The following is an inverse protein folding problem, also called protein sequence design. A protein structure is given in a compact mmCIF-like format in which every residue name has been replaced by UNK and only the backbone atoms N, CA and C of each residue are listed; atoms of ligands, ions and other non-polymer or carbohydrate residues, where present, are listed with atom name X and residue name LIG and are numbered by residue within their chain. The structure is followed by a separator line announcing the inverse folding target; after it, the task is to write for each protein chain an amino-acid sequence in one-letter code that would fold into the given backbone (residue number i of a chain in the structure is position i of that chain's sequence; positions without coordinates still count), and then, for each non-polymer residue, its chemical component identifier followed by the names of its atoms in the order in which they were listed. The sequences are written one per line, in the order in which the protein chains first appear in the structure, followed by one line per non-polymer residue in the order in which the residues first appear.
data_IF_418849263504
#
_entry.id   IF_418849263504
#
_cell.length_a   1.000
_cell.length_b   1.000
_cell.length_c   1.000
_cell.angle_alpha   90.00
_cell.angle_beta   90.00
_cell.angle_gamma   90.00
#
_symmetry.space_group_name_H-M   'P 1'
#
loop_
_entity.id
_entity.type
_entity.pdbx_description
1 polymer ?
#
# COMPACT_ATOMS: atom_id res chain seq x y z
N UNK A 1 -6.98 -20.27 25.80
CA UNK A 1 -7.03 -21.13 24.82
C UNK A 1 -6.00 -20.50 23.56
N UNK A 2 -5.26 -21.57 23.40
CA UNK A 2 -4.67 -20.96 22.11
C UNK A 2 -4.80 -20.48 20.86
N UNK A 3 -6.21 -19.63 20.56
CA UNK A 3 -6.84 -19.66 19.51
C UNK A 3 -7.50 -20.45 18.88
N UNK A 4 -8.45 -20.42 17.33
CA UNK A 4 -9.56 -21.39 17.00
C UNK A 4 -9.32 -21.47 15.89
N UNK A 5 -9.62 -22.18 14.89
CA UNK A 5 -9.75 -22.20 13.64
C UNK A 5 -10.64 -21.89 12.73
N UNK A 6 -10.46 -20.50 11.52
CA UNK A 6 -11.49 -19.69 11.22
C UNK A 6 -11.52 -19.86 9.67
N UNK A 7 -12.52 -19.48 9.03
CA UNK A 7 -12.51 -19.02 8.26
C UNK A 7 -12.79 -17.39 7.57
N UNK A 8 -11.97 -16.82 6.44
CA UNK A 8 -12.14 -15.46 6.19
C UNK A 8 -13.13 -15.35 5.15
N UNK A 9 -14.08 -14.48 5.24
CA UNK A 9 -15.06 -14.08 4.31
C UNK A 9 -15.37 -12.44 3.68
N UNK A 10 -14.03 -11.76 3.46
CA UNK A 10 -13.91 -10.54 3.09
C UNK A 10 -15.43 -9.61 2.52
N UNK A 11 -15.88 -8.98 3.17
CA UNK A 11 -16.64 -7.83 1.87
C UNK A 11 -16.73 -6.89 1.62
N UNK A 12 -15.24 -6.22 1.58
CA UNK A 12 -14.85 -5.11 0.92
C UNK A 12 -13.45 -5.56 0.04
N UNK A 13 -13.60 -4.98 -1.03
CA UNK A 13 -12.38 -5.26 -1.91
C UNK A 13 -10.95 -4.80 -1.08
N UNK A 14 -10.87 -4.33 -0.55
CA UNK A 14 -9.53 -4.18 -0.15
C UNK A 14 -9.42 -5.68 0.91
N UNK A 15 -10.23 -6.17 1.79
CA UNK A 15 -10.22 -7.47 2.19
C UNK A 15 -10.13 -8.50 1.14
N UNK A 16 -10.86 -8.57 0.15
CA UNK A 16 -10.28 -9.41 -1.20
C UNK A 16 -9.08 -9.26 -1.28
N UNK A 17 -8.76 -8.22 -2.07
CA UNK A 17 -7.46 -8.54 -2.68
C UNK A 17 -6.02 -8.75 -1.59
N UNK A 18 -5.87 -8.02 -0.34
CA UNK A 18 -5.18 -7.66 0.44
C UNK A 18 -5.52 -8.20 2.28
N UNK A 19 -6.16 -7.83 3.03
CA UNK A 19 -6.45 -8.21 4.23
C UNK A 19 -6.57 -9.56 4.86
N UNK A 20 -7.25 -10.47 3.79
CA UNK A 20 -7.55 -11.25 3.88
C UNK A 20 -6.69 -12.91 3.85
N UNK A 21 -5.75 -11.88 3.68
CA UNK A 21 -4.07 -13.20 3.09
C UNK A 21 -3.03 -12.86 4.20
N UNK A 22 -1.99 -13.69 5.03
CA UNK A 22 -1.05 -13.52 4.92
C UNK A 22 -1.02 -13.19 6.78
N UNK A 23 -1.86 -14.17 7.19
CA UNK A 23 -2.20 -14.03 8.73
C UNK A 23 -2.08 -13.26 9.67
N UNK A 24 -1.39 -11.90 9.40
CA UNK A 24 -1.51 -10.73 10.32
C UNK A 24 -2.75 -10.24 11.00
N UNK A 25 -2.91 -10.54 12.27
CA UNK A 25 -3.81 -9.81 12.92
C UNK A 25 -3.44 -9.19 13.42
N UNK A 26 -4.12 -8.02 13.78
CA UNK A 26 -3.72 -6.98 14.64
C UNK A 26 -4.52 -5.98 15.37
N UNK A 27 -4.37 -5.24 16.32
CA UNK A 27 -5.22 -4.32 17.20
C UNK A 27 -4.75 -3.35 17.32
N UNK A 28 -5.32 -2.22 16.94
CA UNK A 28 -4.64 -1.19 17.00
C UNK A 28 -4.65 -0.63 18.88
N UNK A 29 -3.17 0.15 19.45
CA UNK A 29 -3.17 0.48 20.76
C UNK A 29 -3.09 2.03 21.15
N UNK A 30 -3.69 2.55 21.77
CA UNK A 30 -2.66 4.11 22.45
C UNK A 30 -2.21 4.69 20.97
N UNK A 31 -2.75 5.02 20.02
CA UNK A 31 -2.94 5.44 18.81
C UNK A 31 -1.68 4.91 17.85
N UNK A 32 -1.14 3.81 17.66
CA UNK A 32 -0.54 2.58 17.15
C UNK A 32 -0.60 1.96 16.50
N UNK A 33 -0.77 1.94 15.26
CA UNK A 33 -1.25 1.08 14.23
C UNK A 33 -0.87 -0.48 14.73
N UNK A 34 -1.87 -1.92 14.68
CA UNK A 34 -1.11 -3.16 14.69
C UNK A 34 -0.17 -3.39 15.92
N UNK A 35 -0.27 -2.86 16.97
CA UNK A 35 0.68 -3.22 18.11
C UNK A 35 0.51 -4.70 18.91
N UNK A 36 -0.48 -5.22 18.31
CA UNK A 36 -0.78 -6.03 19.61
C UNK A 36 -1.36 -7.12 18.48
N UNK A 37 -0.32 -7.72 18.21
CA UNK A 37 -1.25 -9.00 16.98
C UNK A 37 -0.76 -10.37 16.90
N UNK A 38 -0.61 -11.18 16.22
CA UNK A 38 -0.40 -12.65 16.02
C UNK A 38 -0.28 -12.80 14.51
N UNK A 39 0.59 -13.60 13.73
CA UNK A 39 0.38 -14.28 12.63
C UNK A 39 -0.14 -16.01 12.93
N UNK A 40 -1.35 -15.53 12.05
CA UNK A 40 -2.50 -17.14 12.32
C UNK A 40 -3.18 -16.86 11.20
N UNK A 41 -2.82 -17.74 10.02
CA UNK A 41 -3.72 -18.43 8.98
C UNK A 41 -5.19 -18.65 8.92
N UNK A 42 -6.10 -18.29 8.18
CA UNK A 42 -7.00 -18.78 8.05
C UNK A 42 -6.90 -20.08 7.91
N UNK A 43 -8.04 -21.48 7.97
CA UNK A 43 -8.18 -22.21 7.56
C UNK A 43 -8.90 -22.24 5.95
N UNK A 44 -9.38 -21.43 5.52
CA UNK A 44 -9.93 -21.15 4.54
C UNK A 44 -9.97 -19.57 3.81
N UNK A 45 -10.03 -18.76 2.88
CA UNK A 45 -10.26 -17.56 2.52
C UNK A 45 -11.64 -18.00 1.36
N UNK A 46 -13.18 -17.68 1.51
CA UNK A 46 -14.02 -17.62 0.67
C UNK A 46 -13.91 -16.46 0.55
N UNK A 47 -13.65 -15.83 -1.51
CA UNK A 47 -14.00 -14.52 -2.21
C UNK A 47 -15.37 -14.53 -3.09
N UNK A 48 -15.97 -13.76 -3.14
CA UNK A 48 -17.15 -13.48 -3.36
C UNK A 48 -17.80 -12.20 -4.29
N UNK A 49 -17.47 -11.42 -4.97
CA UNK A 49 -17.24 -10.16 -5.39
C UNK A 49 -19.33 -9.98 -5.20
N UNK A 50 -20.14 -10.96 -5.12
CA UNK A 50 -21.62 -10.18 -4.15
C UNK A 50 -21.49 -9.56 -3.37
N UNK A 51 -20.54 -9.81 -2.55
CA UNK A 51 -20.48 -8.69 -1.31
C UNK A 51 -19.92 -6.78 -1.65
N UNK A 52 -19.33 -6.71 -3.10
CA UNK A 52 -19.22 -5.52 -3.49
C UNK A 52 -20.44 -4.52 -4.06
N UNK A 53 -21.21 -5.61 -4.00
CA UNK A 53 -22.57 -4.67 -5.22
C UNK A 53 -23.33 -3.63 -3.51
N UNK A 54 -22.76 -3.93 -2.72
CA UNK A 54 -23.90 -3.17 -1.63
C UNK A 54 -22.81 -2.50 -1.05
N UNK A 55 -21.10 -2.46 -1.62
CA UNK A 55 -20.07 -1.95 -1.09
C UNK A 55 -20.11 -0.34 -1.32
N UNK A 56 -19.65 0.91 -0.91
CA UNK A 56 -19.68 1.70 -0.71
C UNK A 56 -18.34 2.34 -2.13
N UNK A 57 -18.91 3.11 -3.36
CA UNK A 57 -18.30 3.45 -4.07
C UNK A 57 -16.56 3.84 -3.43
N UNK A 58 -16.97 4.76 -2.07
CA UNK A 58 -15.48 5.05 -1.83
C UNK A 58 -14.80 4.20 -1.23
N UNK A 59 -14.96 3.32 -0.70
CA UNK A 59 -14.18 1.90 0.32
C UNK A 59 -14.00 1.15 -1.48
N UNK A 60 -14.41 0.82 -2.25
CA UNK A 60 -14.56 0.00 -3.12
C UNK A 60 -13.22 0.70 -4.06
N UNK A 61 -12.98 1.91 -4.16
CA UNK A 61 -12.05 2.70 -4.42
C UNK A 61 -10.38 2.86 -3.44
N UNK A 62 -11.08 2.37 -2.73
CA UNK A 62 -9.82 2.47 -1.43
C UNK A 62 -9.24 1.07 -1.51
N UNK A 63 -9.80 -0.20 -2.17
CA UNK A 63 -9.26 -1.65 -2.44
C UNK A 63 -8.38 -1.37 -4.10
N UNK A 64 -8.94 -0.36 -4.40
CA UNK A 64 -8.14 -0.20 -5.96
C UNK A 64 -6.76 0.07 -5.53
N UNK A 65 -6.08 1.10 -4.11
CA UNK A 65 -4.49 1.33 -3.96
C UNK A 65 -3.75 -0.26 -3.68
N UNK A 66 -4.45 -1.10 -3.30
CA UNK A 66 -3.57 -2.21 -3.02
C UNK A 66 -3.76 -3.55 -4.65
N UNK A 67 -4.50 -2.72 -5.52
CA UNK A 67 -4.48 -3.46 -6.51
C UNK A 67 -3.56 -2.71 -7.88
N UNK A 68 -3.02 -1.59 -7.57
CA UNK A 68 -2.43 -0.52 -8.04
C UNK A 68 -1.25 -1.14 -7.44
N UNK A 69 -0.79 -1.45 -6.14
CA UNK A 69 0.81 -2.04 -5.69
C UNK A 69 1.11 -3.15 -5.92
N UNK A 70 -0.31 -4.06 -5.86
CA UNK A 70 0.23 -5.20 -6.72
C UNK A 70 0.72 -5.66 -7.79
N UNK A 71 0.36 -4.64 -8.79
CA UNK A 71 0.31 -4.41 -10.12
C UNK A 71 1.70 -3.71 -10.44
N UNK A 72 2.25 -3.12 -9.43
CA UNK A 72 3.43 -2.60 -9.86
C UNK A 72 4.78 -3.45 -8.92
N UNK A 73 4.35 -4.44 -8.31
CA UNK A 73 5.50 -5.37 -7.79
C UNK A 73 5.32 -7.00 -8.57
N UNK A 74 4.57 -7.17 -9.57
CA UNK A 74 4.57 -8.23 -10.61
C UNK A 74 5.54 -7.54 -11.43
N UNK A 75 6.50 -9.05 -11.78
CA UNK A 75 7.67 -9.39 -13.25
C UNK A 75 6.34 -9.63 -14.15
N UNK A 76 4.84 -9.99 -13.99
CA UNK A 76 3.95 -11.04 -14.74
C UNK A 76 3.12 -9.79 -15.57
N UNK A 77 3.71 -10.02 -17.10
CA UNK A 77 3.55 -9.15 -17.90
C UNK A 77 2.02 -8.75 -17.80
N UNK A 78 1.10 -10.11 -18.44
CA UNK A 78 -0.50 -10.28 -18.15
C UNK A 78 -1.12 -9.27 -17.02
N UNK A 79 -0.50 -9.21 -15.37
CA UNK A 79 -1.34 -8.59 -14.84
C UNK A 79 -0.43 -7.63 -14.08
N UNK A 80 0.81 -6.94 -14.93
CA UNK A 80 1.65 -5.83 -14.04
C UNK A 80 0.34 -4.45 -14.57
N UNK A 81 1.23 -3.32 -14.03
CA UNK A 81 0.59 -1.79 -13.98
C UNK A 81 -0.13 -1.61 -15.33
N UNK A 82 0.44 -2.01 -16.20
CA UNK A 82 0.53 -1.69 -18.06
C UNK A 82 -0.98 -2.40 -18.63
N UNK A 83 -1.08 -3.50 -18.01
CA UNK A 83 -1.84 -4.51 -18.00
C UNK A 83 -3.30 -4.30 -17.37
N UNK A 84 -2.69 -3.81 -16.02
CA UNK A 84 -4.09 -3.57 -15.33
C UNK A 84 -5.22 -2.14 -15.83
N UNK A 85 -4.68 -0.87 -16.13
CA UNK A 85 -4.86 0.01 -16.75
C UNK A 85 -5.98 -0.18 -17.59
N UNK A 86 -6.02 -1.34 -18.74
CA UNK A 86 -7.01 -1.86 -19.75
C UNK A 86 -8.02 -2.23 -19.34
N UNK A 87 -7.86 -3.07 -18.25
CA UNK A 87 -9.22 -3.80 -18.10
C UNK A 87 -10.55 -2.94 -17.38
N UNK A 88 -11.86 -3.25 -17.31
CA UNK A 88 -13.14 -2.40 -17.11
C UNK A 88 -13.35 -3.30 -15.28
N UNK A 89 -13.00 -2.67 -13.92
CA UNK A 89 -13.03 -2.83 -12.92
C UNK A 89 -14.02 -3.20 -12.56
N UNK A 90 -15.46 -2.88 -13.04
CA UNK A 90 -16.71 -3.50 -13.11
C UNK A 90 -17.34 -4.83 -13.78
N UNK A 91 -16.33 -4.53 -15.02
CA UNK A 91 -16.79 -6.19 -15.78
C UNK A 91 -16.03 -6.93 -15.18
N UNK A 92 -14.31 -6.61 -15.07
CA UNK A 92 -13.50 -7.57 -14.75
C UNK A 92 -13.34 -7.89 -13.39
N UNK A 93 -14.08 -7.63 -12.67
CA UNK A 93 -13.80 -7.74 -10.88
C UNK A 93 -13.51 -9.29 -10.47
N UNK A 94 -14.19 -10.16 -10.77
CA UNK A 94 -13.72 -11.59 -10.79
C UNK A 94 -12.42 -11.70 -10.81
N UNK A 95 -12.09 -11.76 -12.20
CA UNK A 95 -10.74 -11.46 -12.43
C UNK A 95 -9.69 -10.94 -11.73
N UNK A 96 -9.86 -9.64 -11.16
CA UNK A 96 -9.02 -8.44 -10.71
C UNK A 96 -9.33 -9.85 -9.42
N UNK A 97 -9.76 -9.49 -8.53
CA UNK A 97 -10.01 -10.37 -7.12
C UNK A 97 -9.13 -11.55 -7.46
N UNK A 98 -9.34 -12.35 -8.10
CA UNK A 98 -8.69 -13.78 -8.22
C UNK A 98 -7.05 -13.46 -8.79
N UNK A 99 -7.01 -12.70 -9.17
CA UNK A 99 -5.74 -12.68 -9.85
C UNK A 99 -4.97 -12.05 -8.92
N UNK A 100 -5.35 -10.09 -8.87
CA UNK A 100 -4.65 -9.79 -7.53
C UNK A 100 -4.13 -10.29 -5.90
N UNK A 101 -4.69 -10.74 -5.66
CA UNK A 101 -5.03 -11.62 -4.50
C UNK A 101 -4.07 -13.00 -4.51
N UNK A 102 -3.96 -13.62 -5.58
CA UNK A 102 -2.92 -14.51 -6.23
C UNK A 102 -1.62 -13.81 -5.67
N UNK A 103 -1.28 -12.91 -6.67
CA UNK A 103 0.22 -12.23 -6.48
C UNK A 103 0.43 -11.94 -4.86
N UNK A 104 -0.02 -11.40 -4.07
CA UNK A 104 -0.02 -11.21 -2.59
C UNK A 104 0.09 -13.02 -2.40
N UNK A 105 -0.41 -13.81 -2.33
CA UNK A 105 -0.69 -14.78 -1.92
C UNK A 105 0.97 -15.37 -2.07
N UNK A 106 1.06 -15.54 -3.45
CA UNK A 106 2.61 -15.85 -3.52
C UNK A 106 3.92 -15.14 -2.85
N UNK A 107 3.89 -14.08 -2.93
CA UNK A 107 5.04 -12.98 -1.92
C UNK A 107 4.54 -13.77 -0.38
N UNK A 108 3.19 -13.77 0.16
CA UNK A 108 3.44 -13.94 1.16
C UNK A 108 3.83 -15.44 1.67
N UNK A 109 3.21 -16.57 0.60
CA UNK A 109 3.87 -18.37 0.75
C UNK A 109 5.63 -18.35 0.74
N UNK A 110 6.58 -16.83 0.52
CA UNK A 110 7.70 -17.40 0.03
C UNK A 110 8.28 -16.74 1.56
N UNK A 111 7.77 -15.90 1.96
CA UNK A 111 8.37 -15.30 3.27
C UNK A 111 6.78 -14.75 4.69
N UNK A 112 6.27 -15.89 5.06
CA UNK A 112 5.40 -16.36 6.29
C UNK A 112 5.30 -14.69 7.25
N UNK A 113 6.89 -14.78 7.54
CA UNK A 113 6.86 -13.61 8.61
C UNK A 113 7.30 -12.29 8.32
N UNK A 114 7.61 -11.97 7.07
CA UNK A 114 8.05 -10.69 6.69
C UNK A 114 9.18 -10.40 7.13
N UNK A 115 10.29 -11.40 6.92
CA UNK A 115 11.64 -11.34 7.43
C UNK A 115 12.66 -11.00 6.14
N UNK A 116 11.85 -10.92 4.80
CA UNK A 116 13.14 -11.09 3.92
C UNK A 116 11.94 -10.37 2.84
N UNK A 117 11.84 -10.89 1.70
CA UNK A 117 11.25 -10.36 0.45
C UNK A 117 9.76 -10.03 0.66
N UNK A 118 8.55 -10.50 1.77
CA UNK A 118 7.05 -10.08 1.90
C UNK A 118 7.12 -8.33 2.26
N UNK A 119 8.41 -7.90 2.93
CA UNK A 119 8.71 -6.60 3.43
C UNK A 119 8.28 -5.55 1.61
N UNK A 120 8.61 -6.31 0.40
CA UNK A 120 7.81 -5.27 -1.05
C UNK A 120 6.82 -4.91 -1.07
N UNK A 121 5.94 -6.09 -0.26
CA UNK A 121 4.38 -5.03 -0.18
C UNK A 121 3.88 -3.97 0.72
N UNK A 122 5.58 -3.62 1.27
CA UNK A 122 5.09 -1.93 2.08
C UNK A 122 5.58 -1.10 1.06
N UNK A 123 5.57 -1.34 -0.41
CA UNK A 123 5.38 -0.21 -1.32
C UNK A 123 4.48 0.72 -1.04
N UNK A 124 4.73 2.05 -0.94
CA UNK A 124 3.42 3.01 -0.19
C UNK A 124 3.20 3.14 0.96
N UNK A 125 3.62 2.08 1.70
CA UNK A 125 2.99 1.78 3.22
C UNK A 125 4.17 2.89 4.05
N UNK A 126 5.30 3.51 4.15
CA UNK A 126 6.08 3.84 4.94
C UNK A 126 6.12 5.42 4.60
N UNK A 127 5.75 6.14 3.60
CA UNK A 127 4.85 6.70 3.67
C UNK A 127 3.73 7.29 3.84
N UNK A 128 3.07 6.25 3.50
CA UNK A 128 1.03 6.24 3.59
C UNK A 128 0.83 6.33 4.72
N UNK A 129 1.41 5.60 5.51
CA UNK A 129 1.03 5.35 7.21
C UNK A 129 1.68 6.60 7.75
N UNK A 130 2.41 7.49 7.26
CA UNK A 130 2.54 8.79 8.47
C UNK A 130 1.32 9.63 7.35
N UNK A 131 1.57 9.28 6.09
CA UNK A 131 0.24 10.93 6.11
C UNK A 131 -1.05 10.34 6.49
N UNK A 132 -1.42 8.99 6.47
CA UNK A 132 -2.69 8.17 7.24
C UNK A 132 -2.88 8.84 8.57
N UNK A 133 -1.95 8.89 9.14
CA UNK A 133 -1.64 9.15 10.74
C UNK A 133 -1.90 10.64 11.15
N UNK A 134 -0.88 11.71 10.01
CA UNK A 134 -1.25 12.69 9.75
C UNK A 134 -2.74 13.47 9.48
N UNK A 135 -3.31 12.45 8.61
CA UNK A 135 -4.61 13.25 8.47
C UNK A 135 -5.53 12.86 9.58
N UNK A 136 -5.11 11.87 10.51
CA UNK A 136 -6.31 11.44 11.45
C UNK A 136 -5.99 12.56 12.50
N UNK A 137 -4.90 13.32 12.82
CA UNK A 137 -4.36 13.73 14.25
C UNK A 137 -4.82 15.34 13.68
N UNK A 138 -4.69 16.02 12.67
CA UNK A 138 -4.67 17.24 11.60
C UNK A 138 -5.95 17.82 11.91
N UNK A 139 -6.60 18.84 13.14
CA UNK A 139 -7.74 18.95 12.56
C UNK A 139 -7.74 20.30 11.71
N UNK A 140 -9.06 19.94 10.55
CA UNK A 140 -9.40 20.74 9.46
C UNK A 140 -8.87 20.39 8.16
N UNK A 141 -7.78 19.00 8.09
CA UNK A 141 -7.55 18.65 7.31
C UNK A 141 -8.57 17.24 6.95
N UNK A 142 -8.58 17.15 5.66
CA UNK A 142 -9.16 15.61 5.24
C UNK A 142 -9.16 14.33 5.83
N UNK A 143 -9.64 14.02 6.14
CA UNK A 143 -9.03 11.99 7.00
C UNK A 143 -9.09 11.80 5.82
N UNK A 144 -8.28 11.18 5.44
CA UNK A 144 -7.80 9.96 4.39
C UNK A 144 -8.19 8.12 4.98
N UNK A 145 -8.81 7.90 3.67
CA UNK A 145 -8.48 6.50 3.86
C UNK A 145 -7.49 5.57 3.39
N UNK A 146 -6.86 4.72 4.16
CA UNK A 146 -5.84 4.20 4.26
C UNK A 146 -5.53 3.45 2.62
N UNK A 147 -6.64 3.80 1.14
CA UNK A 147 -6.31 3.04 -0.08
C UNK A 147 -5.59 4.68 -0.32
N UNK A 148 -6.44 6.03 0.03
CA UNK A 148 -5.93 7.20 -0.83
C UNK A 148 -4.22 7.56 0.42
N UNK A 149 -4.12 7.01 1.25
CA UNK A 149 -2.58 7.53 1.95
C UNK A 149 -1.55 6.45 1.34
N UNK A 150 -1.83 5.61 1.32
CA UNK A 150 -1.22 4.71 0.46
C UNK A 150 -0.96 4.70 -1.23
N UNK A 151 -1.69 5.75 -2.11
CA UNK A 151 -1.35 6.17 -2.87
C UNK A 151 -0.31 7.50 -3.36
N UNK A 152 -1.09 7.87 -2.14
CA UNK A 152 0.69 9.35 -1.74
C UNK A 152 1.74 8.64 -1.22
N UNK A 153 1.69 7.47 -0.70
CA UNK A 153 3.15 6.90 -0.01
C UNK A 153 3.52 6.35 -1.89
N UNK A 154 2.83 5.68 -2.75
CA UNK A 154 3.04 5.09 -3.85
C UNK A 154 3.47 6.14 -4.85
N UNK A 155 3.01 6.87 -4.93
CA UNK A 155 3.69 8.46 -5.80
C UNK A 155 4.85 8.66 -5.93
N UNK A 156 4.98 8.89 -4.13
CA UNK A 156 6.25 9.25 -3.59
C UNK A 156 7.39 8.70 -3.68
N UNK A 157 7.16 7.55 -3.45
CA UNK A 157 8.30 6.42 -3.47
C UNK A 157 8.53 5.86 -4.87
N UNK A 158 7.60 6.03 -5.53
CA UNK A 158 8.34 6.23 -7.43
C UNK A 158 8.79 7.53 -7.68
N UNK A 159 8.71 8.88 -7.27
CA UNK A 159 9.30 9.98 -7.30
C UNK A 159 10.86 9.39 -6.61
N UNK A 160 10.92 9.00 -5.61
CA UNK A 160 12.09 8.77 -5.06
C UNK A 160 12.70 7.63 -5.91
N UNK A 161 12.14 6.53 -6.41
CA UNK A 161 12.78 5.67 -7.26
C UNK A 161 13.37 6.05 -8.62
N UNK A 162 12.72 7.25 -9.18
CA UNK A 162 13.07 8.01 -10.44
C UNK A 162 14.77 8.60 -9.65
N UNK A 163 14.75 9.41 -8.66
CA UNK A 163 15.95 9.96 -8.74
C UNK A 163 16.84 8.99 -8.05
N UNK A 164 16.55 8.23 -7.32
CA UNK A 164 17.79 7.39 -6.55
C UNK A 164 18.13 5.92 -7.10
N UNK A 165 17.12 5.67 -8.45
CA UNK A 165 17.53 3.92 -8.85
C UNK A 165 17.06 4.23 -10.69
N UNK A 166 17.34 5.48 -11.06
CA UNK A 166 16.68 6.14 -12.46
C UNK A 166 15.55 5.22 -12.76
N UNK A 167 14.43 5.38 -12.22
CA UNK A 167 13.30 4.89 -12.77
C UNK A 167 12.66 5.42 -13.43
N UNK A 168 11.98 5.14 -14.52
CA UNK A 168 11.67 5.73 -16.54
C UNK A 168 11.01 6.91 -15.81
N UNK A 169 10.81 7.99 -15.72
CA UNK A 169 10.03 9.34 -15.41
C UNK A 169 9.03 9.15 -16.51
N UNK A 170 8.49 8.51 -17.49
CA UNK A 170 7.82 8.23 -18.32
C UNK A 170 6.64 7.17 -17.83
N UNK A 171 7.11 5.96 -16.87
CA UNK A 171 6.57 5.22 -16.13
C UNK A 171 5.63 6.16 -15.10
N UNK A 172 6.20 6.39 -14.45
CA UNK A 172 6.04 7.75 -13.51
C UNK A 172 5.15 8.47 -13.67
N UNK A 173 5.14 9.36 -14.75
CA UNK A 173 4.00 10.06 -15.29
C UNK A 173 2.69 9.15 -16.01
N UNK A 174 3.15 8.21 -15.91
CA UNK A 174 2.19 7.54 -16.62
C UNK A 174 0.86 7.00 -15.67
N UNK A 175 2.00 6.09 -14.49
CA UNK A 175 1.45 5.99 -13.61
C UNK A 175 0.40 6.76 -12.59
N UNK A 176 0.96 8.38 -12.38
CA UNK A 176 0.34 9.21 -11.39
C UNK A 176 -0.99 9.53 -12.34
N UNK A 177 -0.93 9.73 -13.75
CA UNK A 177 -2.05 9.81 -14.87
C UNK A 177 -3.02 8.99 -14.67
N UNK A 178 -2.79 7.85 -14.49
CA UNK A 178 -4.02 6.91 -14.43
C UNK A 178 -4.40 6.73 -12.81
N UNK A 179 -3.64 6.51 -12.03
CA UNK A 179 -3.93 6.68 -10.67
C UNK A 179 -5.06 7.61 -10.64
N UNK A 180 -4.46 8.88 -11.03
CA UNK A 180 -5.28 10.23 -10.70
C UNK A 180 -6.98 10.15 -11.49
N UNK A 181 -7.17 8.97 -12.37
CA UNK A 181 -8.55 9.36 -12.52
C UNK A 181 -9.86 8.37 -11.67
N UNK A 182 -8.78 7.71 -10.72
CA UNK A 182 -9.90 6.96 -9.36
C UNK A 182 -9.51 7.95 -8.05
N UNK A 183 -8.28 8.57 -7.57
CA UNK A 183 -8.08 9.05 -6.73
C UNK A 183 -7.81 11.02 -6.61
N UNK A 184 -8.66 11.74 -5.88
CA UNK A 184 -8.18 12.66 -5.88
C UNK A 184 -6.70 13.23 -5.65
N UNK A 185 -6.41 14.21 -5.89
CA UNK A 185 -4.93 15.31 -5.83
C UNK A 185 -4.81 15.32 -4.39
N UNK A 186 -4.13 15.06 -3.61
CA UNK A 186 -4.02 15.43 -1.73
C UNK A 186 -2.51 16.56 -1.98
N UNK A 187 -3.15 17.72 -1.64
CA UNK A 187 -2.22 18.79 -1.38
C UNK A 187 -1.27 18.81 0.36
N UNK A 188 -0.24 18.89 0.46
CA UNK A 188 0.54 19.43 1.33
C UNK A 188 0.99 20.85 1.03
N UNK A 189 1.11 22.09 2.56
CA UNK A 189 1.75 22.63 2.93
C UNK A 189 3.14 22.18 3.62
N UNK A 190 4.40 23.47 3.40
CA UNK A 190 5.58 23.05 3.92
C UNK A 190 5.13 22.58 5.46
N UNK A 191 4.45 23.25 6.46
CA UNK A 191 4.06 23.05 7.37
C UNK A 191 3.73 21.21 7.80
N UNK A 192 2.60 21.08 6.98
CA UNK A 192 2.10 19.60 6.95
C UNK A 192 3.16 18.23 6.19
N UNK A 193 4.06 19.10 5.66
CA UNK A 193 5.01 18.05 5.29
C UNK A 193 6.08 18.24 6.23
N UNK A 194 6.42 18.96 7.51
CA UNK A 194 7.28 18.88 8.22
C UNK A 194 6.69 17.86 9.49
N UNK A 195 5.25 17.96 9.71
CA UNK A 195 4.73 17.11 10.36
C UNK A 195 4.40 15.26 10.20
N UNK A 196 4.68 15.44 8.87
CA UNK A 196 4.57 13.92 8.16
C UNK A 196 6.20 13.59 8.32
N UNK A 197 6.76 14.21 8.25
CA UNK A 197 8.72 14.16 8.11
C UNK A 197 8.77 13.83 9.75
N UNK A 198 7.99 14.17 10.78
CA UNK A 198 8.66 14.01 11.91
C UNK A 198 7.80 12.64 12.67
N UNK A 199 6.42 11.94 12.16
CA UNK A 199 5.47 11.04 12.34
C UNK A 199 6.51 9.87 11.75
N UNK A 200 7.63 10.10 10.50
CA UNK A 200 7.96 8.92 9.90
C UNK A 200 9.47 8.44 10.39
N UNK A 201 9.92 9.95 11.14
CA UNK A 201 11.27 9.56 11.93
C UNK A 201 10.64 9.01 13.18
N UNK A 202 9.48 9.34 13.66
CA UNK A 202 9.09 8.81 15.22
C UNK A 202 8.56 7.32 15.50
N UNK A 203 7.86 6.54 14.25
CA UNK A 203 7.90 5.63 13.73
C UNK A 203 9.14 4.34 13.44
N UNK A 204 10.25 4.72 13.56
CA UNK A 204 11.33 4.48 13.12
C UNK A 204 12.76 4.68 14.76
N UNK A 205 12.30 5.51 15.39
CA UNK A 205 13.47 5.74 16.74
C UNK A 205 13.81 4.30 17.13
N UNK A 206 13.38 3.34 17.22
CA UNK A 206 13.34 1.90 17.35
C UNK A 206 14.83 0.90 16.68
N UNK A 207 15.00 1.79 15.42
CA UNK A 207 16.12 0.90 14.66
C UNK A 207 17.35 2.39 13.93
N UNK A 208 17.37 3.17 15.07
CA UNK A 208 18.14 4.13 14.31
C UNK A 208 17.59 4.87 13.21
N UNK A 209 18.34 5.94 12.68
CA UNK A 209 18.05 6.99 11.57
C UNK A 209 17.80 6.50 10.36
N UNK A 210 17.69 5.26 10.26
CA UNK A 210 17.31 4.97 8.53
C UNK A 210 16.30 3.98 8.61
N UNK A 211 15.14 4.18 7.25
CA UNK A 211 14.20 3.73 7.56
C UNK A 211 14.39 3.11 6.06
N UNK A 212 13.30 1.82 6.17
CA UNK A 212 12.54 1.04 5.25
C UNK A 212 11.96 1.23 3.68
N UNK A 213 12.24 1.95 3.00
CA UNK A 213 11.69 2.14 1.42
C UNK A 213 11.43 0.78 0.91
N UNK A 214 10.36 0.54 0.20
CA UNK A 214 10.16 -0.21 -0.99
C UNK A 214 10.30 0.74 -2.26
N UNK A 215 11.29 0.95 -3.05
CA UNK A 215 11.70 1.42 -4.42
C UNK A 215 11.21 0.57 -5.38
N UNK A 216 11.24 1.35 -6.55
CA UNK A 216 11.07 0.37 -7.67
C UNK A 216 12.67 0.57 -8.74
N UNK A 217 13.21 -0.06 -9.47
CA UNK A 217 14.44 -0.54 -10.68
C UNK A 217 13.28 -0.39 -11.81
N UNK A 218 12.10 -0.80 -11.70
CA UNK A 218 11.45 -1.17 -13.08
C UNK A 218 9.89 -1.39 -12.22
N UNK A 219 8.83 -1.39 -13.52
CA UNK A 219 7.55 -2.12 -13.03
C UNK A 219 7.94 -3.74 -12.53
N UNK A 220 7.56 -4.37 -11.43
CA UNK A 220 8.03 -5.47 -11.62
C UNK A 220 9.31 -6.08 -11.02
N UNK A 221 10.14 -5.31 -10.42
CA UNK A 221 11.50 -5.04 -10.04
C UNK A 221 11.63 -4.50 -8.85
N UNK A 222 10.60 -4.38 -7.73
CA UNK A 222 11.12 -3.96 -6.16
C UNK A 222 12.09 -4.29 -6.08
N UNK A 223 12.76 -3.27 -4.66
CA UNK A 223 14.48 -3.30 -4.27
C UNK A 223 13.93 -2.41 -2.48
N UNK A 224 13.97 -3.26 -1.96
CA UNK A 224 14.20 -2.73 -0.41
C UNK A 224 15.21 -1.97 -0.29
N UNK A 225 15.35 -0.42 -0.14
CA UNK A 225 16.15 0.56 0.09
C UNK A 225 16.28 1.06 1.57
N UNK A 226 17.51 1.27 2.62
CA UNK A 226 17.56 1.67 3.95
C UNK A 226 18.07 3.17 3.44
N UNK A 227 17.27 4.19 3.76
CA UNK A 227 17.45 5.67 3.09
C UNK A 227 17.42 6.50 4.80
N UNK A 228 18.34 7.26 4.93
CA UNK A 228 18.06 7.96 6.19
C UNK A 228 17.27 9.02 5.65
N UNK A 229 16.43 9.19 6.99
CA UNK A 229 14.99 10.05 6.99
C UNK A 229 15.45 11.21 6.34
N UNK A 230 16.36 11.98 6.50
CA UNK A 230 16.60 13.41 5.82
C UNK A 230 16.41 13.25 4.05
N UNK A 231 17.22 11.97 3.23
CA UNK A 231 17.49 12.01 2.07
C UNK A 231 15.55 11.81 1.51
N UNK A 232 15.14 11.34 2.22
CA UNK A 232 13.20 11.19 1.79
C UNK A 232 12.50 12.06 2.24
N UNK A 233 12.95 13.20 3.53
CA UNK A 233 12.44 14.52 3.51
C UNK A 233 12.26 15.33 1.91
N UNK A 234 13.53 15.57 1.85
CA UNK A 234 14.44 16.48 0.17
C UNK A 234 13.33 16.04 -0.90
N UNK A 235 13.49 15.26 -0.80
CA UNK A 235 12.76 14.18 -1.77
C UNK A 235 11.08 14.55 -1.85
N UNK A 236 10.01 14.33 -0.78
CA UNK A 236 9.11 14.16 -0.44
C UNK A 236 8.40 15.96 -1.00
N UNK A 237 9.68 17.15 -0.53
CA UNK A 237 9.23 18.26 -0.48
C UNK A 237 9.29 19.03 -2.09
N UNK A 238 9.66 18.00 -3.05
CA UNK A 238 9.72 18.35 -4.68
C UNK A 238 8.86 17.72 -5.05
N UNK A 239 7.82 16.85 -4.84
CA UNK A 239 6.66 16.49 -5.60
C UNK A 239 5.64 17.21 -5.92
N UNK A 240 5.74 18.16 -6.62
CA UNK A 240 4.50 19.12 -7.36
C UNK A 240 3.68 17.75 -8.30
#
# INVERSE_FOLDING_TARGET
LRGINFINIPTTLLGMVDAAHGGKTGIDFKLLKNQIGVFREPKEVILDSVYLTTLKKDEFINGYAEIFKHSLLTNNKDLNFNSLIKLDFHKDVNFIIEKYSEIKKEIVELDKFESSQRKILNLGHTIGHAVESYSYMTPNFKELRHGEAIIVGIITELYISYKQLDFPIIDLKNIKSNILKYFDQVKFDNKDLSLIYDLLAYDKKNEGEKVNFVLLKEIGRPIICLLYTSDAADEVASVD
#
